data_IF_571836232084
#
_entry.id   IF_571836232084
#
_cell.length_a   1.000
_cell.length_b   1.000
_cell.length_c   1.000
_cell.angle_alpha   90.00
_cell.angle_beta   90.00
_cell.angle_gamma   90.00
#
_symmetry.space_group_name_H-M   'P 1'
#
loop_
_entity.id
_entity.type
_entity.pdbx_description
1 polymer ?
#
# COMPACT_ATOMS: atom_id res chain seq x y z
N UNK A 1 -6.19 0.13 -51.93
CA UNK A 1 -5.46 -0.01 -50.85
C UNK A 1 -6.72 1.71 -50.02
N UNK A 2 -7.32 1.44 -49.43
CA UNK A 2 -8.56 2.60 -49.14
C UNK A 2 -7.90 3.67 -48.50
N UNK A 3 -6.42 3.77 -48.23
CA UNK A 3 -5.80 5.02 -47.50
C UNK A 3 -5.79 4.78 -45.60
N UNK A 4 -6.22 4.30 -45.41
CA UNK A 4 -6.59 3.93 -43.71
C UNK A 4 -5.71 3.62 -42.91
N UNK A 5 -4.79 4.20 -41.89
CA UNK A 5 -4.37 4.45 -41.22
C UNK A 5 -4.36 4.42 -39.65
N UNK A 6 -3.63 3.02 -39.63
CA UNK A 6 -3.43 2.92 -37.60
C UNK A 6 -2.66 3.56 -37.42
N UNK A 7 -2.46 4.67 -36.66
CA UNK A 7 -2.09 5.99 -35.97
C UNK A 7 -0.99 4.85 -35.22
N UNK A 8 0.81 5.25 -35.12
CA UNK A 8 1.59 4.83 -34.12
C UNK A 8 1.49 4.86 -32.70
N UNK A 9 0.60 5.90 -32.04
CA UNK A 9 -0.16 6.18 -31.15
C UNK A 9 -0.82 5.14 -30.40
N UNK A 10 -1.44 4.88 -31.36
CA UNK A 10 -2.23 2.99 -30.80
C UNK A 10 -1.27 1.63 -30.59
N UNK A 11 0.13 1.74 -31.10
CA UNK A 11 0.45 0.83 -30.90
C UNK A 11 1.44 0.88 -29.96
N UNK A 12 1.97 0.13 -29.11
CA UNK A 12 2.26 -0.04 -27.92
C UNK A 12 3.26 -1.25 -27.69
N UNK A 13 4.90 -1.04 -27.25
CA UNK A 13 5.72 -2.39 -26.84
C UNK A 13 5.44 -2.25 -25.61
N UNK A 14 4.64 -3.21 -24.67
CA UNK A 14 4.17 -2.91 -23.15
C UNK A 14 5.92 -3.77 -22.79
N UNK A 15 7.07 -4.29 -22.98
CA UNK A 15 7.99 -4.23 -22.35
C UNK A 15 8.70 -3.33 -22.26
N UNK A 16 8.62 -2.05 -22.86
CA UNK A 16 9.75 -0.71 -23.15
C UNK A 16 8.52 0.49 -22.54
N UNK A 17 7.22 0.16 -22.38
CA UNK A 17 6.44 1.58 -21.99
C UNK A 17 4.71 1.03 -21.61
N UNK A 18 4.04 1.97 -21.02
CA UNK A 18 2.76 1.74 -21.37
C UNK A 18 2.55 2.62 -19.42
N UNK A 19 1.35 2.36 -19.21
CA UNK A 19 1.00 2.40 -17.72
C UNK A 19 1.16 1.29 -16.87
N UNK A 20 1.54 1.20 -15.66
CA UNK A 20 1.81 0.71 -14.55
C UNK A 20 1.01 0.28 -13.60
N UNK A 21 0.56 -0.48 -12.38
CA UNK A 21 -0.38 -0.43 -11.88
C UNK A 21 -0.41 0.57 -10.78
N UNK A 22 -0.04 1.27 -11.22
CA UNK A 22 -0.08 2.62 -9.77
C UNK A 22 -1.10 3.53 -11.32
N UNK A 23 -1.18 3.39 -12.22
CA UNK A 23 -2.16 4.20 -13.52
C UNK A 23 -0.96 5.60 -14.06
N UNK A 24 0.02 5.10 -13.81
CA UNK A 24 1.14 5.94 -14.29
C UNK A 24 1.82 5.55 -15.45
N UNK A 25 2.37 6.38 -16.31
CA UNK A 25 2.67 6.39 -17.66
C UNK A 25 4.40 5.87 -17.06
N UNK A 26 5.33 4.64 -18.00
CA UNK A 26 6.53 4.35 -17.43
C UNK A 26 6.96 4.56 -19.15
N UNK A 27 8.20 4.49 -18.94
CA UNK A 27 9.15 4.17 -19.98
C UNK A 27 10.56 3.62 -19.63
N UNK A 28 10.78 2.55 -20.31
CA UNK A 28 11.94 1.89 -19.82
C UNK A 28 12.82 1.68 -21.03
N UNK A 29 14.42 1.17 -20.59
CA UNK A 29 14.99 0.51 -21.19
C UNK A 29 15.02 -1.23 -21.37
N UNK A 30 15.33 -2.01 -22.02
CA UNK A 30 15.43 -3.09 -21.90
C UNK A 30 17.12 -3.39 -21.42
N UNK A 31 17.49 -4.30 -20.67
CA UNK A 31 18.96 -4.90 -20.99
C UNK A 31 18.65 -6.26 -21.05
N UNK A 32 19.42 -7.10 -22.58
CA UNK A 32 19.39 -8.10 -22.64
C UNK A 32 20.89 -8.50 -22.47
N UNK A 33 21.09 -9.66 -21.02
CA UNK A 33 22.72 -10.39 -21.36
C UNK A 33 22.93 -10.60 -21.95
N UNK A 34 23.62 -11.08 -22.46
CA UNK A 34 24.32 -12.24 -23.47
C UNK A 34 24.26 -13.44 -23.59
N UNK A 35 24.15 -13.93 -24.69
CA UNK A 35 23.07 -15.40 -24.73
C UNK A 35 21.59 -14.84 -24.47
N UNK A 36 21.04 -13.99 -23.97
CA UNK A 36 19.35 -14.56 -23.88
C UNK A 36 18.97 -14.22 -24.97
N UNK A 37 17.83 -14.40 -24.89
CA UNK A 37 16.86 -13.62 -25.95
C UNK A 37 15.42 -13.27 -24.92
N UNK A 38 15.29 -11.85 -25.37
CA UNK A 38 13.98 -11.48 -24.65
C UNK A 38 12.84 -11.20 -25.92
N UNK A 39 11.82 -11.35 -25.88
CA UNK A 39 10.77 -10.84 -26.33
C UNK A 39 9.74 -9.90 -26.01
N UNK A 40 9.64 -9.32 -26.91
CA UNK A 40 8.81 -7.92 -27.32
C UNK A 40 7.26 -8.17 -27.45
N UNK A 41 6.55 -7.82 -26.70
CA UNK A 41 5.56 -7.30 -26.85
C UNK A 41 4.38 -6.27 -27.10
N UNK A 42 4.22 -6.24 -28.59
CA UNK A 42 3.25 -5.18 -29.28
C UNK A 42 2.06 -5.80 -28.85
N UNK A 43 1.71 -4.47 -28.61
CA UNK A 43 -0.22 -4.62 -28.78
C UNK A 43 -0.73 -3.35 -29.68
N UNK A 44 -1.70 -3.52 -30.22
CA UNK A 44 -2.03 -2.82 -31.47
C UNK A 44 -3.71 -2.51 -31.00
N UNK A 45 -4.42 -1.32 -30.39
CA UNK A 45 -5.77 -0.69 -30.04
C UNK A 45 -6.33 -0.74 -31.91
N UNK A 46 -7.44 -1.47 -32.25
CA UNK A 46 -7.30 -1.31 -32.97
C UNK A 46 -8.87 -0.46 -33.29
N UNK A 47 -8.80 0.75 -34.05
CA UNK A 47 -10.17 1.16 -34.46
C UNK A 47 -11.03 0.19 -34.57
N UNK A 48 -12.46 0.24 -34.13
CA UNK A 48 -13.86 -0.33 -34.42
C UNK A 48 -14.20 -0.56 -35.72
N UNK A 49 -14.14 0.62 -36.22
CA UNK A 49 -14.28 0.61 -37.81
C UNK A 49 -12.99 -0.12 -38.63
N UNK A 50 -11.73 -0.04 -38.19
CA UNK A 50 -10.58 -0.96 -38.72
C UNK A 50 -11.51 -2.38 -39.45
N UNK A 51 -10.79 -2.29 -40.56
CA UNK A 51 -11.02 -3.60 -41.74
C UNK A 51 -10.31 -3.66 -42.91
N UNK A 52 -9.78 -5.21 -43.37
CA UNK A 52 -9.02 -5.50 -44.53
C UNK A 52 -7.47 -5.39 -43.61
N UNK A 53 -6.55 -5.24 -44.94
CA UNK A 53 -5.14 -5.61 -44.98
C UNK A 53 -4.57 -4.14 -44.24
N UNK A 54 -3.78 -4.04 -43.63
CA UNK A 54 -2.33 -3.12 -42.77
C UNK A 54 -1.39 -3.93 -42.95
N UNK A 55 -0.08 -2.66 -43.51
CA UNK A 55 1.28 -2.68 -43.95
C UNK A 55 2.06 -2.02 -42.61
N UNK A 56 2.99 -2.29 -41.91
CA UNK A 56 3.77 -1.45 -41.36
C UNK A 56 4.93 -2.39 -40.97
N UNK A 57 5.80 -1.37 -40.37
CA UNK A 57 7.02 -2.15 -40.22
C UNK A 57 7.67 -1.78 -38.54
N UNK A 58 7.82 -2.64 -37.94
CA UNK A 58 8.22 -2.79 -36.78
C UNK A 58 10.55 -2.40 -36.32
N UNK A 59 10.28 -0.63 -36.21
CA UNK A 59 11.92 -1.29 -36.13
C UNK A 59 12.84 -1.21 -34.54
N UNK A 60 13.63 -2.23 -34.77
CA UNK A 60 14.05 -2.70 -33.35
C UNK A 60 15.64 -2.12 -33.61
N UNK A 61 15.60 -0.93 -32.29
CA UNK A 61 17.35 -1.20 -32.00
C UNK A 61 17.95 -0.85 -30.97
N UNK A 62 19.10 -1.56 -30.63
CA UNK A 62 19.63 -1.88 -29.04
C UNK A 62 21.20 -1.01 -29.17
N UNK A 63 21.87 -0.47 -28.32
CA UNK A 63 22.93 -0.15 -28.59
C UNK A 63 23.94 -0.84 -28.69
N UNK A 64 24.66 -0.91 -29.99
CA UNK A 64 25.79 -1.19 -30.26
C UNK A 64 25.58 -2.06 -31.09
N UNK A 65 24.14 -2.33 -31.76
CA UNK A 65 24.05 -3.30 -32.78
C UNK A 65 23.00 -2.47 -34.26
N UNK A 66 23.29 -2.36 -35.13
CA UNK A 66 22.55 -1.79 -36.42
C UNK A 66 20.87 -1.93 -36.02
N UNK A 67 20.16 -1.02 -36.24
CA UNK A 67 18.64 -1.21 -35.90
C UNK A 67 17.95 -2.18 -37.37
N UNK A 68 17.14 -3.02 -36.58
CA UNK A 68 16.43 -3.94 -37.84
C UNK A 68 15.22 -3.59 -37.98
N UNK A 69 14.26 -3.67 -39.40
CA UNK A 69 12.87 -3.47 -39.42
C UNK A 69 12.55 -4.65 -39.78
N UNK A 70 11.58 -5.28 -39.23
CA UNK A 70 10.55 -6.33 -39.42
C UNK A 70 9.22 -5.83 -40.30
N UNK A 71 8.86 -6.37 -41.39
CA UNK A 71 7.74 -6.14 -41.85
C UNK A 71 6.66 -6.52 -41.03
N UNK A 72 5.41 -5.49 -40.67
CA UNK A 72 4.30 -6.71 -40.46
C UNK A 72 3.29 -6.43 -41.07
N UNK A 73 2.32 -7.49 -41.20
CA UNK A 73 1.34 -7.53 -41.55
C UNK A 73 -0.16 -8.34 -40.95
N UNK A 74 -1.31 -6.89 -41.33
CA UNK A 74 -2.57 -7.51 -40.48
C UNK A 74 -3.68 -7.59 -41.02
N UNK A 75 -4.52 -8.17 -41.32
CA UNK A 75 -5.69 -8.36 -41.68
C UNK A 75 -6.86 -8.78 -40.58
N UNK A 76 -7.42 -7.90 -40.77
CA UNK A 76 -9.19 -7.87 -40.09
C UNK A 76 -10.39 -8.04 -40.52
N UNK A 77 -10.50 -9.08 -40.51
CA UNK A 77 -11.64 -10.04 -41.31
C UNK A 77 -12.76 -10.35 -40.26
N UNK A 78 -12.65 -10.24 -39.17
CA UNK A 78 -13.34 -10.64 -38.10
C UNK A 78 -14.84 -10.06 -37.76
N UNK A 79 -15.68 -10.34 -37.27
CA UNK A 79 -16.73 -9.19 -36.61
C UNK A 79 -16.07 -8.79 -35.42
N UNK A 80 -16.40 -7.66 -35.05
CA UNK A 80 -16.13 -6.91 -33.76
C UNK A 80 -16.27 -7.60 -32.62
N UNK A 81 -15.60 -8.25 -31.99
CA UNK A 81 -16.03 -8.70 -30.50
C UNK A 81 -16.37 -7.78 -29.59
N UNK A 82 -17.57 -8.30 -28.72
CA UNK A 82 -18.37 -7.00 -27.83
C UNK A 82 -17.62 -6.77 -26.89
N UNK A 83 -16.97 -5.49 -26.45
CA UNK A 83 -17.08 -5.22 -25.40
C UNK A 83 -15.26 -5.90 -25.07
N UNK A 84 -13.73 -5.79 -26.14
CA UNK A 84 -13.18 -6.79 -26.31
C UNK A 84 -13.35 -7.70 -25.84
N UNK A 85 -13.74 -8.61 -25.36
CA UNK A 85 -14.16 -10.01 -25.04
C UNK A 85 -14.18 -9.95 -23.66
N UNK A 86 -14.36 -9.01 -22.97
CA UNK A 86 -14.18 -9.09 -21.48
C UNK A 86 -15.50 -9.10 -20.79
N UNK A 87 -17.25 -9.06 -21.78
CA UNK A 87 -18.38 -9.61 -21.39
C UNK A 87 -18.31 -10.95 -20.98
N UNK A 88 -17.07 -12.02 -21.41
CA UNK A 88 -17.27 -13.53 -21.11
C UNK A 88 -15.46 -13.77 -20.26
N UNK A 89 -16.13 -13.54 -19.30
CA UNK A 89 -14.99 -14.50 -18.28
C UNK A 89 -13.77 -14.77 -18.97
N UNK A 90 -14.38 -15.85 -19.71
CA UNK A 90 -13.60 -17.29 -20.27
C UNK A 90 -13.13 -16.96 -21.26
N UNK A 91 -13.02 -15.67 -22.26
CA UNK A 91 -12.53 -15.22 -23.10
C UNK A 91 -11.89 -13.81 -22.69
N UNK A 92 -11.54 -13.81 -21.03
CA UNK A 92 -10.82 -12.36 -21.14
C UNK A 92 -9.45 -12.41 -21.31
N UNK A 93 -9.47 -11.39 -22.39
CA UNK A 93 -7.68 -10.80 -22.88
C UNK A 93 -7.21 -10.73 -21.76
N UNK A 94 -5.65 -10.91 -21.53
CA UNK A 94 -4.53 -10.41 -20.78
C UNK A 94 -4.56 -9.04 -21.38
N UNK A 95 -4.81 -8.48 -22.50
CA UNK A 95 -4.40 -7.68 -23.24
C UNK A 95 -5.08 -5.98 -23.15
N UNK A 96 -6.37 -6.52 -22.96
CA UNK A 96 -7.39 -5.46 -22.10
C UNK A 96 -7.58 -5.15 -20.70
N UNK A 97 -6.70 -5.85 -19.98
CA UNK A 97 -5.53 -5.20 -18.95
C UNK A 97 -4.42 -4.48 -18.92
N UNK A 98 -3.34 -4.62 -19.87
CA UNK A 98 -2.38 -3.93 -20.05
C UNK A 98 -2.65 -2.35 -20.62
N UNK A 99 -1.77 -1.84 -19.66
CA UNK A 99 -2.27 -0.22 -19.92
C UNK A 99 -3.61 0.31 -19.32
N UNK A 100 -4.34 -0.41 -18.73
CA UNK A 100 -5.49 0.22 -18.31
C UNK A 100 -5.50 1.08 -16.96
N UNK A 101 -5.73 2.22 -17.21
CA UNK A 101 -6.29 2.72 -15.85
C UNK A 101 -8.22 2.96 -15.52
N UNK A 102 -8.77 1.80 -15.52
CA UNK A 102 -10.20 1.44 -14.89
C UNK A 102 -9.68 1.07 -13.54
N UNK A 103 -10.38 1.58 -12.95
CA UNK A 103 -10.59 1.03 -11.62
C UNK A 103 -9.62 2.27 -10.79
N UNK A 104 -8.79 2.53 -11.69
CA UNK A 104 -7.57 4.12 -10.53
C UNK A 104 -8.32 5.43 -11.21
N UNK A 105 -8.95 5.66 -10.15
CA UNK A 105 -9.82 6.95 -10.10
C UNK A 105 -10.49 7.34 -8.72
N UNK A 106 -10.71 8.45 -8.67
CA UNK A 106 -10.65 9.25 -7.06
C UNK A 106 -12.18 9.11 -6.90
N UNK A 107 -13.49 8.25 -7.45
CA UNK A 107 -14.66 7.32 -7.29
C UNK A 107 -14.94 6.94 -6.18
N UNK A 108 -15.90 7.30 -5.27
CA UNK A 108 -16.32 7.08 -4.08
C UNK A 108 -16.97 5.27 -4.74
N UNK A 109 -16.65 4.08 -3.99
CA UNK A 109 -17.57 2.66 -4.37
C UNK A 109 -18.69 3.07 -3.62
N UNK A 110 -19.73 2.34 -4.46
CA UNK A 110 -21.21 2.35 -4.03
C UNK A 110 -21.62 1.81 -2.72
N UNK A 111 -22.30 1.84 -2.11
CA UNK A 111 -22.01 1.44 -0.28
C UNK A 111 -21.28 2.64 0.95
N UNK A 112 -20.50 3.38 -0.22
CA UNK A 112 -19.75 4.54 1.21
C UNK A 112 -19.40 5.83 1.09
N UNK A 113 -19.38 6.87 2.11
CA UNK A 113 -19.53 8.57 2.15
C UNK A 113 -18.73 8.95 1.73
N UNK A 114 -18.74 10.38 1.13
CA UNK A 114 -17.47 11.09 0.69
C UNK A 114 -16.49 11.44 2.12
N UNK A 115 -15.32 11.02 1.87
CA UNK A 115 -14.42 11.73 3.13
C UNK A 115 -15.11 12.84 3.33
N UNK A 116 -15.02 13.14 4.96
CA UNK A 116 -15.32 15.26 5.13
C UNK A 116 -13.81 15.24 6.75
N UNK A 117 -13.68 16.73 6.20
CA UNK A 117 -12.60 16.76 7.99
C UNK A 117 -13.12 17.88 8.41
N UNK A 118 -13.08 18.15 9.48
CA UNK A 118 -13.55 19.07 10.43
C UNK A 118 -12.15 18.76 11.56
N UNK A 119 -11.00 19.99 11.70
CA UNK A 119 -10.00 20.13 11.75
C UNK A 119 -9.16 19.50 11.43
N UNK A 120 -8.62 18.26 12.72
CA UNK A 120 -7.98 17.23 12.43
C UNK A 120 -8.58 16.00 12.61
N UNK A 121 -9.98 15.81 12.71
CA UNK A 121 -10.78 14.90 13.09
C UNK A 121 -11.27 14.51 11.27
N UNK A 122 -10.56 13.36 10.75
CA UNK A 122 -10.91 12.71 9.49
C UNK A 122 -12.31 11.47 9.64
N UNK A 123 -14.16 12.14 9.27
CA UNK A 123 -14.79 11.04 9.16
C UNK A 123 -14.96 10.54 8.19
N UNK A 124 -15.60 9.06 7.87
CA UNK A 124 -15.45 8.28 6.77
C UNK A 124 -17.13 7.37 7.48
N UNK A 125 -17.37 6.77 6.72
CA UNK A 125 -18.58 5.75 6.59
C UNK A 125 -18.58 4.79 8.45
N UNK A 126 -18.87 5.56 9.16
CA UNK A 126 -19.27 4.86 10.45
C UNK A 126 -17.92 4.46 11.30
N UNK A 127 -16.84 5.61 11.02
CA UNK A 127 -15.61 5.78 11.72
C UNK A 127 -15.44 7.20 11.72
N UNK A 128 -14.12 7.57 12.30
CA UNK A 128 -13.59 9.24 12.62
C UNK A 128 -11.97 8.79 13.31
N UNK A 129 -11.44 9.30 12.49
CA UNK A 129 -9.90 9.63 12.96
C UNK A 129 -9.79 10.88 13.22
N UNK A 130 -8.96 11.23 14.52
CA UNK A 130 -8.15 12.06 14.70
C UNK A 130 -6.80 11.85 14.58
N UNK A 131 -6.33 12.87 13.69
CA UNK A 131 -4.86 12.81 13.47
C UNK A 131 -4.04 14.09 14.42
N UNK A 132 -2.88 13.39 15.25
CA UNK A 132 -2.14 13.96 15.92
C UNK A 132 -0.88 14.73 15.45
N UNK A 133 -0.57 15.86 16.18
CA UNK A 133 0.53 16.85 15.59
C UNK A 133 1.19 16.33 15.12
N UNK A 134 1.90 14.69 15.49
CA UNK A 134 2.87 13.79 15.06
C UNK A 134 2.65 13.38 13.64
N UNK A 135 1.30 13.50 13.19
CA UNK A 135 0.74 13.22 12.04
C UNK A 135 0.39 11.43 12.00
N UNK A 136 0.58 11.49 13.61
CA UNK A 136 0.11 10.17 13.33
C UNK A 136 -1.59 9.66 14.34
N UNK A 137 -2.31 8.40 14.10
CA UNK A 137 -3.58 8.71 14.48
C UNK A 137 -3.57 8.71 16.45
N UNK A 138 -4.35 10.24 16.69
CA UNK A 138 -4.67 10.16 18.34
C UNK A 138 -5.62 9.50 18.84
N UNK A 139 -6.66 9.29 17.93
CA UNK A 139 -7.90 8.82 18.18
C UNK A 139 -8.11 7.92 17.14
N UNK A 140 -8.82 7.11 17.47
CA UNK A 140 -9.76 6.48 16.28
C UNK A 140 -11.01 5.69 16.84
N UNK A 141 -12.42 6.02 16.75
CA UNK A 141 -13.65 5.43 16.97
C UNK A 141 -14.52 4.90 15.94
N UNK A 142 -15.41 3.62 16.25
CA UNK A 142 -16.12 3.12 15.09
C UNK A 142 -18.01 3.55 16.00
N UNK A 143 -18.14 4.06 15.16
CA UNK A 143 -19.82 4.53 15.48
C UNK A 143 -20.66 2.60 15.00
N UNK A 144 -20.10 1.95 14.78
CA UNK A 144 -21.05 0.67 14.74
C UNK A 144 -21.43 0.34 15.66
N UNK A 145 -22.65 -0.76 15.59
CA UNK A 145 -23.56 -1.03 17.06
C UNK A 145 -22.47 -2.48 17.38
N UNK A 146 -23.15 -2.96 18.33
CA UNK A 146 -21.87 -4.50 18.14
C UNK A 146 -22.52 -5.79 17.43
N UNK A 147 -23.85 -5.65 16.70
CA UNK A 147 -23.96 -6.63 15.60
C UNK A 147 -23.60 -5.74 14.39
N UNK A 148 -22.86 -5.25 14.03
CA UNK A 148 -22.59 -4.69 12.86
C UNK A 148 -23.55 -3.96 11.81
N UNK A 149 -25.05 -4.16 12.14
CA UNK A 149 -26.18 -3.81 11.50
C UNK A 149 -26.82 -2.68 11.04
N UNK A 150 -25.86 -1.32 11.97
CA UNK A 150 -26.25 -0.05 11.88
C UNK A 150 -24.87 0.67 12.64
N UNK A 151 -25.53 2.00 12.24
CA UNK A 151 -24.73 2.99 12.67
C UNK A 151 -24.79 3.61 13.91
N UNK A 152 -24.43 4.06 14.62
CA UNK A 152 -25.05 5.28 16.34
C UNK A 152 -24.31 6.21 15.91
N UNK A 153 -25.30 7.01 16.89
CA UNK A 153 -24.65 8.63 16.90
C UNK A 153 -23.39 8.57 18.14
N UNK A 154 -23.29 7.29 19.13
CA UNK A 154 -22.45 7.56 19.41
C UNK A 154 -21.64 6.16 19.19
N UNK A 155 -20.19 6.67 19.14
CA UNK A 155 -18.90 6.06 18.83
C UNK A 155 -18.45 5.47 19.93
N UNK A 156 -17.94 4.21 20.30
CA UNK A 156 -16.65 3.70 20.89
C UNK A 156 -15.36 3.94 20.08
N UNK A 157 -14.19 4.23 21.39
CA UNK A 157 -12.53 4.20 20.91
C UNK A 157 -12.22 2.69 20.66
N UNK A 158 -11.66 2.32 19.24
CA UNK A 158 -10.87 1.72 19.00
C UNK A 158 -9.54 1.71 19.71
N UNK A 159 -8.61 2.33 19.65
CA UNK A 159 -7.40 2.81 20.13
C UNK A 159 -7.50 3.46 21.93
N UNK A 160 -7.05 3.45 22.78
CA UNK A 160 -6.64 3.23 24.03
C UNK A 160 -6.20 4.74 24.40
N UNK A 161 -5.28 5.08 23.49
CA UNK A 161 -3.73 5.55 23.72
C UNK A 161 -3.02 6.12 22.01
N UNK A 162 -2.96 7.45 21.75
CA UNK A 162 -2.50 7.81 20.32
C UNK A 162 -1.48 6.88 20.00
N UNK A 163 -1.57 6.71 18.95
CA UNK A 163 -0.13 5.86 18.22
C UNK A 163 1.17 6.67 18.79
N UNK A 164 2.48 5.67 18.58
CA UNK A 164 3.40 6.13 19.23
C UNK A 164 4.68 5.52 18.31
N UNK A 165 5.50 6.63 17.91
CA UNK A 165 6.94 5.96 17.19
C UNK A 165 7.70 6.23 17.78
N UNK A 166 8.42 5.50 18.30
CA UNK A 166 9.53 5.94 19.70
C UNK A 166 10.81 5.33 18.83
N UNK A 167 11.69 6.33 19.13
CA UNK A 167 13.24 5.87 18.82
C UNK A 167 13.98 5.86 20.16
N UNK A 168 14.58 4.86 20.44
CA UNK A 168 15.50 4.33 21.76
C UNK A 168 16.45 4.50 21.74
N UNK A 169 17.83 4.90 22.21
CA UNK A 169 18.95 4.81 21.89
C UNK A 169 19.34 4.08 22.88
N UNK A 170 20.70 3.68 22.60
CA UNK A 170 21.53 2.51 23.60
C UNK A 170 21.64 2.72 24.51
N UNK A 171 21.94 3.95 25.23
CA UNK A 171 22.00 4.15 26.49
C UNK A 171 20.31 4.21 27.33
N UNK A 172 19.53 4.07 26.49
CA UNK A 172 17.89 3.99 26.82
C UNK A 172 17.37 5.28 27.02
N UNK A 173 17.78 6.28 26.92
CA UNK A 173 17.05 7.71 26.13
C UNK A 173 16.03 7.85 24.87
N UNK A 174 15.29 8.15 25.24
CA UNK A 174 14.01 8.33 24.19
C UNK A 174 14.22 9.93 23.18
N UNK A 175 14.13 9.23 22.04
CA UNK A 175 14.84 11.18 21.19
C UNK A 175 13.57 11.49 21.72
N UNK A 176 13.60 12.47 21.72
CA UNK A 176 12.56 13.97 22.34
C UNK A 176 12.06 14.49 20.35
N UNK A 177 11.24 14.18 19.61
CA UNK A 177 10.62 14.39 18.96
C UNK A 177 9.59 15.51 18.62
N UNK A 178 9.89 17.19 18.44
CA UNK A 178 9.02 17.71 18.91
C UNK A 178 8.02 18.08 16.84
N UNK A 179 6.59 18.18 17.26
CA UNK A 179 6.25 18.50 16.23
C UNK A 179 6.49 19.20 15.45
N UNK A 180 6.32 19.21 14.34
CA UNK A 180 6.13 20.50 13.17
C UNK A 180 4.85 21.11 13.24
N UNK A 181 4.38 21.84 12.43
CA UNK A 181 2.96 22.16 11.62
C UNK A 181 2.40 20.94 10.84
N UNK A 182 1.55 20.57 11.27
CA UNK A 182 0.46 19.43 10.50
C UNK A 182 -0.09 19.72 9.33
N UNK A 183 0.07 19.32 8.58
CA UNK A 183 -0.52 20.20 6.86
C UNK A 183 -0.96 19.34 6.22
N UNK A 184 -2.12 19.22 6.07
CA UNK A 184 -3.25 18.55 4.96
C UNK A 184 -2.91 19.24 3.35
N UNK A 185 -2.27 17.97 2.61
CA UNK A 185 -1.67 18.51 1.70
C UNK A 185 -2.84 18.05 0.43
N UNK A 186 -3.69 17.52 0.45
CA UNK A 186 -4.53 17.29 -0.60
C UNK A 186 -6.10 17.13 0.20
N UNK A 187 -7.20 17.33 -0.26
CA UNK A 187 -8.50 16.76 -0.17
C UNK A 187 -9.57 16.58 -1.18
N UNK A 188 -9.71 15.23 -1.48
CA UNK A 188 -10.74 14.84 -2.04
C UNK A 188 -11.92 14.14 -1.49
N UNK A 189 -13.11 14.28 -2.00
CA UNK A 189 -14.44 12.92 -1.60
C UNK A 189 -13.71 11.68 -1.36
N UNK A 190 -12.92 11.38 -1.94
CA UNK A 190 -12.65 9.99 -1.64
C UNK A 190 -11.10 9.35 -0.79
N UNK A 191 -10.50 10.94 -0.36
CA UNK A 191 -9.31 10.85 0.31
C UNK A 191 -8.61 11.81 0.84
N UNK A 192 -7.88 11.72 1.91
CA UNK A 192 -7.27 13.23 2.46
C UNK A 192 -5.92 12.46 3.21
N UNK A 193 -5.05 13.58 2.20
CA UNK A 193 -3.23 13.34 2.63
C UNK A 193 -3.01 14.65 3.59
N UNK A 194 -1.82 14.17 4.47
CA UNK A 194 -1.38 15.41 4.96
C UNK A 194 0.02 14.61 6.01
N UNK A 195 0.81 15.79 6.05
CA UNK A 195 2.18 15.55 6.31
C UNK A 195 3.11 16.96 7.34
N UNK A 196 3.24 16.11 8.30
CA UNK A 196 4.12 17.07 9.33
C UNK A 196 5.57 16.22 9.14
N UNK A 197 6.51 17.60 10.19
CA UNK A 197 8.05 17.11 10.14
C UNK A 197 8.04 16.94 11.77
N UNK A 198 8.85 16.20 12.36
CA UNK A 198 8.75 16.18 13.73
C UNK A 198 10.48 16.52 13.97
N UNK A 199 11.28 17.19 14.53
CA UNK A 199 12.44 17.02 14.94
C UNK A 199 12.78 16.97 16.17
N UNK A 200 14.25 16.32 16.03
CA UNK A 200 14.82 16.47 17.45
C UNK A 200 16.51 17.38 17.66
N UNK A 201 17.27 17.19 17.75
CA UNK A 201 19.24 17.58 17.74
C UNK A 201 19.31 16.13 17.07
N UNK A 202 18.83 15.02 17.14
CA UNK A 202 19.33 13.53 16.84
C UNK A 202 18.67 13.36 14.71
N UNK A 203 17.64 13.41 14.76
CA UNK A 203 17.44 13.10 13.52
C UNK A 203 15.53 14.38 13.56
N UNK A 204 15.92 14.22 12.32
CA UNK A 204 14.08 14.30 11.50
C UNK A 204 13.52 12.93 11.39
N UNK A 205 12.41 13.19 11.81
CA UNK A 205 10.95 12.48 10.84
C UNK A 205 9.63 12.77 10.54
N UNK A 206 9.85 12.76 8.77
CA UNK A 206 8.80 13.15 8.29
C UNK A 206 7.79 11.99 8.36
N UNK A 207 6.69 12.62 8.69
CA UNK A 207 5.10 11.60 8.33
C UNK A 207 4.50 12.25 6.98
N UNK A 208 4.14 11.36 6.21
CA UNK A 208 3.55 11.80 5.05
C UNK A 208 2.14 10.28 5.22
N UNK A 209 0.88 11.11 5.80
CA UNK A 209 -0.11 10.12 5.92
C UNK A 209 -1.47 10.37 4.62
N UNK A 210 -2.20 9.17 4.28
CA UNK A 210 -3.55 9.41 3.53
C UNK A 210 -4.08 8.62 4.30
N UNK A 211 -5.78 8.92 4.35
CA UNK A 211 -6.70 7.69 4.78
C UNK A 211 -7.70 8.24 3.60
N UNK A 212 -8.46 6.64 3.32
CA UNK A 212 -9.25 6.77 1.96
C UNK A 212 -10.87 6.85 2.69
N UNK A 213 -12.20 6.55 1.95
CA UNK A 213 -13.08 6.57 2.59
C UNK A 213 -13.79 5.58 2.80
N UNK A 214 -12.90 4.11 2.67
CA UNK A 214 -13.28 2.74 2.98
C UNK A 214 -12.53 2.57 4.00
N UNK A 215 -11.37 3.43 4.63
CA UNK A 215 -10.53 3.09 6.12
C UNK A 215 -9.28 2.99 5.56
N UNK A 216 -9.11 2.58 4.65
CA UNK A 216 -7.79 2.34 4.36
C UNK A 216 -6.50 3.58 4.53
N UNK A 217 -5.62 3.23 5.19
CA UNK A 217 -4.65 4.62 5.54
C UNK A 217 -3.28 4.19 5.44
N UNK A 218 -2.18 5.20 4.45
CA UNK A 218 -1.25 4.14 4.31
C UNK A 218 -0.01 5.49 5.06
N UNK A 219 0.70 5.46 5.59
CA UNK A 219 1.89 5.96 6.67
C UNK A 219 3.39 5.78 6.10
N UNK A 220 3.98 6.92 5.60
CA UNK A 220 5.28 6.93 4.93
C UNK A 220 6.16 7.64 6.17
N UNK A 221 7.02 6.90 7.33
CA UNK A 221 7.50 7.16 7.83
C UNK A 221 9.01 7.30 8.10
N UNK A 222 9.51 8.77 7.34
CA UNK A 222 11.07 8.61 7.09
C UNK A 222 11.88 9.23 8.47
N UNK A 223 13.05 8.63 8.91
CA UNK A 223 13.77 8.96 8.96
C UNK A 223 14.83 9.67 9.22
N UNK A 224 15.62 10.83 9.15
CA UNK A 224 16.94 11.40 8.48
C UNK A 224 18.00 11.44 9.70
N UNK A 225 18.77 11.02 9.79
CA UNK A 225 19.89 11.43 10.80
C UNK A 225 20.34 12.66 10.77
N UNK A 226 20.70 13.28 11.80
CA UNK A 226 21.47 14.48 11.67
C UNK A 226 23.09 14.70 12.44
N UNK A 227 23.02 14.03 13.09
CA UNK A 227 24.04 12.95 13.69
C UNK A 227 24.56 11.37 13.47
N UNK A 228 25.55 10.90 14.09
CA UNK A 228 25.46 9.89 14.13
C UNK A 228 24.82 8.94 15.21
N UNK A 229 23.97 8.12 15.68
CA UNK A 229 23.09 7.70 16.45
C UNK A 229 23.34 6.11 16.78
N UNK A 230 23.19 5.84 17.84
CA UNK A 230 23.32 4.43 18.44
C UNK A 230 22.15 4.18 19.14
N UNK A 231 21.02 2.96 18.19
CA UNK A 231 19.76 2.88 18.70
C UNK A 231 20.18 1.98 19.24
N UNK A 232 18.90 1.17 20.07
CA UNK A 232 18.41 0.44 21.06
C UNK A 232 17.53 -0.15 20.10
N UNK A 233 16.23 0.53 19.77
CA UNK A 233 15.19 0.12 18.64
C UNK A 233 14.66 1.26 18.29
N UNK A 234 13.68 1.45 17.65
CA UNK A 234 12.75 1.79 16.76
C UNK A 234 11.28 1.10 16.74
N UNK A 235 10.16 1.37 17.02
CA UNK A 235 9.46 1.01 17.15
C UNK A 235 7.97 1.65 17.17
N UNK A 236 6.53 1.20 16.40
CA UNK A 236 5.78 1.48 16.27
C UNK A 236 4.97 1.04 17.52
N UNK A 237 3.92 1.75 18.39
CA UNK A 237 3.47 0.67 19.51
C UNK A 237 1.90 1.65 19.43
N UNK A 238 0.90 0.66 19.18
CA UNK A 238 -0.31 0.70 19.05
C UNK A 238 -1.14 0.13 20.44
N UNK A 239 -1.67 1.20 20.59
CA UNK A 239 -2.51 0.70 22.21
C UNK A 239 -3.96 0.85 22.50
N UNK A 240 -4.55 -0.76 21.76
CA UNK A 240 -6.34 -0.46 21.41
C UNK A 240 -6.74 -0.86 23.09
N UNK A 241 -8.09 -0.60 23.14
CA UNK A 241 -9.05 -0.98 23.62
C UNK A 241 -8.87 -2.37 24.14
N UNK A 242 -8.96 -3.08 25.41
CA UNK A 242 -8.99 -4.53 25.39
C UNK A 242 -10.62 -5.23 24.74
N UNK A 243 -11.43 -4.72 25.25
CA UNK A 243 -12.87 -4.83 24.53
C UNK A 243 -13.26 -5.04 22.42
N UNK A 244 -12.21 -3.40 22.10
CA UNK A 244 -11.93 -3.88 20.88
C UNK A 244 -10.88 -4.38 20.42
N UNK A 245 -10.22 -5.43 21.10
CA UNK A 245 -9.03 -6.10 20.54
C UNK A 245 -9.47 -7.82 21.08
N UNK A 246 -10.29 -7.84 20.88
CA UNK A 246 -11.13 -9.80 21.76
C UNK A 246 -10.59 -10.42 20.26
N UNK A 247 -10.65 -10.54 19.46
CA UNK A 247 -9.79 -11.18 18.45
C UNK A 247 -8.95 -10.84 17.24
N UNK A 248 -7.96 -11.75 16.85
CA UNK A 248 -6.64 -11.83 16.21
C UNK A 248 -6.26 -12.21 15.22
N UNK A 249 -6.11 -12.24 13.84
CA UNK A 249 -5.69 -13.05 13.22
C UNK A 249 -3.97 -12.34 12.42
N UNK A 250 -3.18 -13.34 12.07
CA UNK A 250 -2.34 -12.66 10.87
C UNK A 250 -1.18 -13.21 11.71
N UNK A 251 -0.02 -12.77 11.16
CA UNK A 251 1.74 -12.83 11.92
C UNK A 251 1.59 -14.43 12.80
N UNK A 252 1.36 -15.58 11.64
CA UNK A 252 1.32 -17.10 11.75
C UNK A 252 0.38 -17.38 12.94
N UNK A 253 -0.47 -16.48 13.04
CA UNK A 253 -1.89 -16.66 13.78
C UNK A 253 -3.45 -16.77 13.69
N UNK A 254 -3.87 -18.22 13.18
CA UNK A 254 -4.96 -18.01 12.52
C UNK A 254 -6.23 -17.30 13.38
N UNK A 255 -7.36 -17.09 12.80
CA UNK A 255 -8.64 -16.24 12.98
C UNK A 255 -8.81 -16.79 14.80
N UNK A 256 -9.53 -15.79 15.60
CA UNK A 256 -9.96 -16.57 16.83
C UNK A 256 -9.92 -15.60 17.93
N UNK A 257 -10.12 -16.57 18.89
CA UNK A 257 -9.68 -15.20 20.53
C UNK A 257 -7.99 -15.02 20.15
N UNK A 258 -8.10 -13.81 20.34
CA UNK A 258 -6.50 -13.48 20.72
C UNK A 258 -6.17 -13.67 21.81
N UNK A 259 -4.59 -14.37 22.16
CA UNK A 259 -3.83 -14.95 23.30
C UNK A 259 -3.96 -13.27 23.97
N UNK A 260 -3.54 -13.93 25.13
CA UNK A 260 -2.66 -12.30 26.26
C UNK A 260 -1.57 -12.28 25.65
N UNK A 261 -0.48 -12.76 25.54
CA UNK A 261 0.62 -12.59 24.88
C UNK A 261 0.41 -13.32 23.25
N UNK A 262 1.53 -12.65 22.59
CA UNK A 262 2.13 -13.06 21.14
C UNK A 262 3.05 -12.65 20.77
N UNK A 263 3.98 -13.38 19.84
CA UNK A 263 5.43 -12.91 19.79
C UNK A 263 5.38 -13.03 18.25
N UNK A 264 5.78 -12.25 17.34
CA UNK A 264 6.32 -12.78 15.88
C UNK A 264 7.24 -12.51 15.73
N UNK A 265 8.23 -13.02 15.22
CA UNK A 265 9.42 -12.85 14.40
C UNK A 265 9.53 -13.09 12.47
N UNK A 266 10.42 -12.09 12.77
CA UNK A 266 10.17 -11.84 10.92
C UNK A 266 10.86 -13.23 10.30
N UNK A 267 10.10 -14.02 9.38
CA UNK A 267 10.28 -15.15 8.61
C UNK A 267 9.86 -15.08 7.20
N UNK A 268 11.42 -15.05 6.49
CA UNK A 268 11.49 -15.36 5.32
C UNK A 268 10.26 -16.24 4.35
N UNK A 269 10.05 -17.47 5.07
CA UNK A 269 9.96 -18.81 5.06
C UNK A 269 8.19 -18.19 5.16
N UNK A 270 7.72 -17.59 5.69
CA UNK A 270 5.90 -17.05 5.94
C UNK A 270 5.66 -15.74 5.43
N UNK A 271 4.54 -16.17 4.57
CA UNK A 271 3.82 -14.46 4.28
C UNK A 271 3.42 -13.64 4.83
N UNK A 272 3.58 -13.26 6.31
CA UNK A 272 3.09 -12.81 7.34
C UNK A 272 3.63 -11.70 7.63
N UNK A 273 3.35 -10.39 7.08
CA UNK A 273 3.89 -9.57 7.30
C UNK A 273 2.36 -8.34 7.80
N UNK A 274 1.04 -8.81 8.01
CA UNK A 274 0.10 -8.17 8.92
C UNK A 274 -0.62 -8.89 10.03
N UNK A 275 -1.16 -8.05 10.55
CA UNK A 275 -1.81 -8.13 11.98
C UNK A 275 -3.37 -7.95 12.05
N UNK A 276 -4.82 -8.24 11.82
CA UNK A 276 -5.85 -7.60 12.42
C UNK A 276 -5.92 -8.13 13.65
N UNK A 277 -6.22 -7.02 14.47
CA UNK A 277 -7.07 -7.04 15.95
C UNK A 277 -8.27 -6.22 16.26
N UNK A 278 -9.52 -7.04 16.44
CA UNK A 278 -10.75 -6.35 16.07
C UNK A 278 -11.41 -6.77 17.03
N UNK A 279 -13.09 -6.48 17.38
CA UNK A 279 -14.40 -6.76 17.34
C UNK A 279 -15.16 -7.09 16.64
N UNK A 280 -16.18 -7.35 16.57
CA UNK A 280 -17.41 -6.99 15.52
C UNK A 280 -17.37 -5.76 15.09
N UNK A 281 -17.38 -4.66 15.38
CA UNK A 281 -18.05 -3.57 15.60
C UNK A 281 -16.50 -2.19 15.48
N UNK A 282 -15.56 -2.93 15.66
CA UNK A 282 -14.37 -1.73 15.99
C UNK A 282 -12.56 -2.65 16.01
N UNK A 283 -11.81 -2.60 14.60
CA UNK A 283 -10.72 -3.11 14.74
C UNK A 283 -10.10 -2.32 14.21
N UNK A 284 -8.65 -3.47 13.95
CA UNK A 284 -7.37 -2.27 13.02
C UNK A 284 -6.60 -4.07 12.51
N UNK A 285 -6.53 -3.50 11.09
CA UNK A 285 -5.61 -4.18 10.23
C UNK A 285 -3.94 -3.09 10.46
N UNK A 286 -3.13 -3.70 10.62
CA UNK A 286 -1.78 -3.19 10.17
C UNK A 286 -1.04 -4.36 10.13
N UNK A 287 -0.18 -3.57 8.36
CA UNK A 287 1.03 -4.26 7.49
C UNK A 287 1.82 -3.11 7.83
N UNK A 288 3.06 -4.15 7.73
CA UNK A 288 4.65 -2.83 7.67
C UNK A 288 5.40 -3.77 6.52
N UNK A 289 5.32 -2.23 5.88
CA UNK A 289 5.96 -2.10 4.59
C UNK A 289 7.34 -1.81 4.40
N UNK A 290 8.21 -2.62 3.21
CA UNK A 290 9.21 -2.25 3.14
C UNK A 290 9.48 -0.31 2.46
N UNK A 291 10.25 0.24 2.12
CA UNK A 291 10.60 0.95 0.99
C UNK A 291 10.27 0.56 -0.05
N UNK A 292 10.22 1.09 -1.14
CA UNK A 292 9.51 1.04 -2.42
C UNK A 292 8.63 -0.67 -2.17
N UNK A 293 7.81 -0.87 -1.47
CA UNK A 293 7.05 -2.11 -1.36
C UNK A 293 6.18 -1.84 -2.80
N UNK A 294 6.77 -2.65 -3.92
CA UNK A 294 6.64 -2.50 -5.53
C UNK A 294 5.13 -3.82 -5.20
N UNK A 295 5.93 -4.93 -4.42
CA UNK A 295 5.29 -6.38 -4.86
C UNK A 295 4.61 -6.76 -3.87
N UNK A 296 3.66 -7.16 -3.48
CA UNK A 296 2.63 -7.51 -2.38
C UNK A 296 3.23 -8.87 -2.36
N UNK A 297 3.46 -9.56 -3.41
CA UNK A 297 2.89 -11.10 -3.44
C UNK A 297 4.04 -12.52 -3.42
N UNK A 298 4.25 -12.87 -2.54
CA UNK A 298 3.88 -14.52 -2.78
C UNK A 298 2.99 -14.32 -3.15
N UNK A 299 2.80 -15.60 -4.42
CA UNK A 299 1.77 -16.09 -4.81
C UNK A 299 1.60 -18.01 -3.74
N UNK A 300 0.59 -17.60 -3.04
CA UNK A 300 0.54 -18.67 -1.42
C UNK A 300 0.37 -20.13 -2.66
N UNK A 301 -0.11 -19.91 -3.97
CA UNK A 301 0.10 -21.40 -4.71
C UNK A 301 1.48 -21.86 -5.30
N UNK A 302 1.85 -21.02 -5.13
CA UNK A 302 3.90 -21.04 -5.54
C UNK A 302 4.48 -21.23 -4.35
N UNK A 303 5.43 -22.06 -3.96
CA UNK A 303 6.29 -22.21 -2.46
C UNK A 303 7.78 -21.60 -2.90
N UNK A 304 7.67 -19.96 -3.20
CA UNK A 304 8.50 -19.16 -3.54
C UNK A 304 8.73 -18.53 -2.23
N UNK A 305 9.30 -18.83 -1.25
CA UNK A 305 9.62 -18.24 -0.44
C UNK A 305 10.25 -16.49 -0.43
N UNK A 306 9.31 -15.68 -0.43
CA UNK A 306 9.44 -14.45 -1.21
C UNK A 306 8.59 -12.97 -0.09
N UNK A 307 8.28 -13.78 0.78
CA UNK A 307 8.91 -12.34 1.94
C UNK A 307 9.61 -11.54 1.82
N UNK A 308 9.36 -10.63 0.91
CA UNK A 308 10.31 -9.26 1.00
C UNK A 308 10.44 -8.71 2.41
N UNK A 309 11.38 -8.91 3.67
CA UNK A 309 10.74 -8.38 4.80
C UNK A 309 11.39 -6.73 4.45
N UNK A 310 10.08 -5.91 5.10
CA UNK A 310 10.95 -4.46 5.47
C UNK A 310 11.93 -4.68 6.08
N UNK A 311 12.97 -3.99 5.27
CA UNK A 311 14.48 -3.59 5.76
C UNK A 311 14.61 -3.26 7.02
N UNK A 312 13.97 -1.65 7.24
CA UNK A 312 13.98 -1.41 8.12
C UNK A 312 12.94 -1.84 9.56
N UNK A 313 11.83 -2.41 9.39
CA UNK A 313 11.30 -3.24 10.40
C UNK A 313 11.92 -4.77 10.83
N UNK A 314 12.58 -5.57 9.50
CA UNK A 314 13.29 -6.86 9.79
C UNK A 314 14.60 -6.56 10.60
N UNK A 315 15.42 -5.54 10.20
CA UNK A 315 16.53 -5.60 10.47
C UNK A 315 17.41 -6.21 10.43
N UNK A 316 17.90 -7.35 9.92
CA UNK A 316 18.49 -8.11 10.08
C UNK A 316 17.70 -9.78 10.66
N UNK A 317 16.38 -9.85 11.23
CA UNK A 317 16.03 -10.82 12.24
C UNK A 317 16.16 -10.10 13.31
N UNK A 318 16.57 -9.19 13.56
CA UNK A 318 16.34 -8.45 14.57
C UNK A 318 14.79 -8.26 15.54
N UNK A 319 14.60 -7.78 14.42
CA UNK A 319 13.14 -6.73 14.42
C UNK A 319 11.66 -7.92 14.62
N UNK A 320 10.38 -7.53 15.36
CA UNK A 320 9.56 -8.84 15.40
C UNK A 320 8.28 -7.52 15.75
N UNK A 321 7.15 -8.35 15.79
CA UNK A 321 5.94 -7.48 16.30
C UNK A 321 5.27 -8.61 18.11
N UNK A 322 5.08 -7.61 19.32
CA UNK A 322 4.80 -7.90 20.37
C UNK A 322 3.56 -7.64 20.55
N UNK A 323 2.49 -8.49 20.40
CA UNK A 323 1.13 -8.29 21.26
C UNK A 323 0.71 -8.99 22.75
N UNK A 324 0.31 -7.75 23.56
CA UNK A 324 0.40 -8.37 25.09
C UNK A 324 -0.69 -7.36 25.64
N UNK A 325 -1.04 -8.23 26.87
CA UNK A 325 -2.23 -7.01 27.55
C UNK A 325 -1.30 -6.25 28.38
N UNK A 326 -1.71 -5.19 28.64
CA UNK A 326 -1.49 -4.22 30.28
C UNK A 326 -2.75 -3.67 30.74
N UNK A 327 -3.51 -3.87 31.77
CA UNK A 327 -4.62 -3.56 32.26
C UNK A 327 -5.88 -3.67 31.17
N UNK A 328 -6.62 -2.65 31.59
CA UNK A 328 -7.63 -2.94 30.64
C UNK A 328 -7.45 -2.51 28.88
N UNK A 329 -5.70 -2.44 28.43
CA UNK A 329 -5.49 -1.86 27.40
C UNK A 329 -4.38 -3.39 26.40
N UNK A 330 -4.70 -3.71 25.38
CA UNK A 330 -4.24 -4.00 24.47
C UNK A 330 -2.76 -3.82 23.45
N UNK A 331 -1.47 -3.74 24.32
CA UNK A 331 -0.01 -2.95 23.19
C UNK A 331 -0.17 -4.24 21.99
N UNK A 332 0.11 -3.30 20.78
CA UNK A 332 0.86 -4.16 19.37
C UNK A 332 2.03 -2.88 19.36
N UNK A 333 3.22 -3.88 19.38
CA UNK A 333 4.45 -3.56 19.67
C UNK A 333 5.44 -3.89 18.15
N UNK A 334 5.26 -2.76 17.41
CA UNK A 334 6.66 -3.44 16.29
C UNK A 334 7.43 -2.69 16.41
N UNK A 335 8.54 -3.14 16.63
CA UNK A 335 10.00 -3.55 16.66
C UNK A 335 11.01 -3.72 15.84
N UNK A 336 12.40 -3.09 15.78
CA UNK A 336 13.22 -3.41 14.62
C UNK A 336 14.30 -3.64 15.58
N UNK A 337 14.62 -3.47 17.00
CA UNK A 337 16.22 -3.48 17.30
C UNK A 337 17.66 -2.69 17.37
N UNK A 338 18.49 -3.50 17.91
CA UNK A 338 19.84 -2.45 17.66
C UNK A 338 20.03 -1.99 16.09
N UNK A 339 20.52 -1.08 16.03
CA UNK A 339 21.10 -1.01 14.94
C UNK A 339 22.06 1.04 15.23
N UNK A 340 23.15 1.06 14.19
CA UNK A 340 23.36 2.24 14.09
C UNK A 340 23.01 3.61 12.85
N UNK A 341 22.70 4.81 13.03
CA UNK A 341 22.71 5.15 11.72
C UNK A 341 23.81 6.74 11.88
N UNK A 342 24.26 6.43 10.70
CA UNK A 342 25.60 7.32 10.64
C UNK A 342 24.83 8.90 10.23
N UNK A 343 25.50 9.96 10.27
CA UNK A 343 25.18 11.31 9.86
C UNK A 343 24.30 10.92 8.32
N UNK A 344 23.22 11.75 8.05
CA UNK A 344 22.57 11.98 6.90
C UNK A 344 22.10 10.57 6.83
N UNK A 345 22.40 9.54 7.12
CA UNK A 345 21.73 8.34 6.85
C UNK A 345 19.74 8.69 6.86
N UNK A 346 19.20 7.49 5.88
CA UNK A 346 17.66 7.62 5.92
C UNK A 346 17.22 6.65 6.45
N UNK A 347 15.89 6.25 7.27
CA UNK A 347 15.65 5.20 6.78
C UNK A 347 13.71 5.01 7.28
N UNK A 348 13.30 4.29 6.50
CA UNK A 348 11.65 4.10 6.01
C UNK A 348 10.85 3.12 6.97
N UNK A 349 10.17 4.09 8.08
CA UNK A 349 9.31 2.90 8.53
C UNK A 349 7.49 2.63 7.81
N UNK A 350 7.64 2.55 6.95
CA UNK A 350 5.86 2.63 6.21
C UNK A 350 5.48 1.85 6.62
N UNK A 351 4.16 1.69 6.82
CA UNK A 351 3.00 1.02 7.37
C UNK A 351 1.24 1.04 6.50
N UNK A 352 0.63 0.60 6.42
CA UNK A 352 -1.14 0.42 5.90
C UNK A 352 -1.41 0.26 7.26
N UNK A 353 -3.13 1.13 7.57
CA UNK A 353 -3.89 0.36 8.25
C UNK A 353 -5.19 0.59 8.12
N UNK A 354 -6.22 -0.69 7.70
CA UNK A 354 -7.44 -0.40 7.93
C UNK A 354 -8.15 -0.50 8.78
N UNK A 355 -8.95 0.74 8.83
CA UNK A 355 -9.88 0.61 10.26
C UNK A 355 -11.24 -0.38 9.55
N UNK A 356 -11.57 -0.93 10.87
CA UNK A 356 -13.01 -2.13 10.35
C UNK A 356 -13.44 -1.59 11.55
N UNK A 357 -15.10 -2.18 10.89
CA UNK A 357 -15.26 -2.97 10.02
C UNK A 357 -15.47 -1.44 8.92
N UNK A 358 -15.33 -1.89 7.59
CA UNK A 358 -15.34 -1.21 6.41
C UNK A 358 -17.00 -0.75 6.35
N UNK A 359 -17.92 -1.41 6.45
CA UNK A 359 -19.22 -1.25 5.93
C UNK A 359 -19.82 -2.29 7.02
N UNK A 360 -21.34 -1.39 7.19
CA UNK A 360 -22.56 -2.32 7.50
C UNK A 360 -22.76 -3.93 7.13
N UNK A 361 -22.83 -4.92 7.97
CA UNK A 361 -23.34 -6.26 7.54
C UNK A 361 -25.04 -5.67 6.80
N UNK A 362 -24.56 -6.50 5.39
CA UNK A 362 -25.81 -6.61 4.87
C UNK A 362 -26.30 -7.89 5.41
N UNK A 363 -27.52 -8.17 5.58
CA UNK A 363 -28.26 -9.12 6.05
C UNK A 363 -29.12 -9.45 4.21
#
# INVERSE_FOLDING_TARGET
>A
LDGKIIASNKITCFNTRGTNYLGRTFAKNIDIPAGQVQALWIGINLPETARGKYNGNVSISANGVPAKSIKMEIEISGKTVADHGIDEGKHLSRLAWLNSNVGINNKITRGYIPVSREDKVIKILGRSTEIGDNGLPEKIMSYFTSSNQSISKQGGDIIDKPFQFIIEKENGEIVHLLPGKLQFTQQSPSFITWKVINTSDECDVVCNGRLEFDGFASFGLQIKAKKAISIKDIRLKVTMDKDKATYMMGLNKEGGLRPKDWQWKWDTTKNQDALWTGAVNGGLQIKWKAENYVLPLVNIYYDFGCLHLPPSWGNEGKGGVNVYEKGKSVIINAYSGTREMKKGEQLNYDFELLETPDRKRVV
#
